data_IF_551481496588
#
_entry.id   IF_551481496588
#
_cell.length_a   1.000
_cell.length_b   1.000
_cell.length_c   1.000
_cell.angle_alpha   90.00
_cell.angle_beta   90.00
_cell.angle_gamma   90.00
#
_symmetry.space_group_name_H-M   'P 1'
#
loop_
_entity.id
_entity.type
_entity.pdbx_description
1 polymer ?
#
# COMPACT_ATOMS: atom_id res chain seq x y z
N UNK A 1 -27.45 -22.45 -2.00
CA UNK A 1 -27.07 -21.49 -2.76
C UNK A 1 -27.08 -20.01 -2.33
N UNK A 2 -27.73 -19.95 -0.99
CA UNK A 2 -27.17 -18.69 -0.06
C UNK A 2 -25.99 -18.69 0.61
N UNK A 3 -25.86 -19.47 1.31
CA UNK A 3 -24.29 -20.12 2.06
C UNK A 3 -23.01 -19.66 1.27
N UNK A 4 -23.34 -20.15 -0.01
CA UNK A 4 -21.92 -19.85 -1.16
C UNK A 4 -21.66 -18.00 -1.40
N UNK A 5 -22.93 -17.58 -1.72
CA UNK A 5 -23.20 -15.89 -1.86
C UNK A 5 -22.59 -15.03 -0.38
N UNK A 6 -22.32 -15.51 0.18
CA UNK A 6 -22.18 -15.09 1.85
C UNK A 6 -21.01 -15.06 1.79
N UNK A 7 -20.30 -16.59 1.65
CA UNK A 7 -18.90 -16.49 1.82
C UNK A 7 -17.96 -15.96 0.61
N UNK A 8 -18.53 -15.89 -0.53
CA UNK A 8 -17.76 -15.14 -1.61
C UNK A 8 -17.94 -13.28 -1.39
N UNK A 9 -19.09 -12.91 -0.44
CA UNK A 9 -18.74 -11.64 -0.51
C UNK A 9 -17.93 -11.37 0.98
N UNK A 10 -17.99 -12.18 2.12
CA UNK A 10 -16.69 -12.78 3.19
C UNK A 10 -15.62 -12.50 2.25
N UNK A 11 -15.42 -13.10 1.30
CA UNK A 11 -14.34 -13.33 0.92
C UNK A 11 -13.75 -12.03 0.29
N UNK A 12 -14.77 -11.44 -0.49
CA UNK A 12 -14.47 -9.80 -1.05
C UNK A 12 -14.48 -8.79 0.23
N UNK A 13 -14.25 -9.30 1.13
CA UNK A 13 -14.27 -8.55 2.02
C UNK A 13 -12.88 -8.83 3.07
N UNK A 14 -12.29 -9.69 2.67
CA UNK A 14 -11.44 -9.96 3.59
C UNK A 14 -10.05 -8.72 2.72
N UNK A 15 -9.57 -8.07 3.46
CA UNK A 15 -8.32 -7.33 3.40
C UNK A 15 -7.13 -8.07 3.60
N UNK A 16 -6.49 -8.12 2.74
CA UNK A 16 -5.05 -9.02 3.16
C UNK A 16 -3.85 -8.59 3.41
N UNK A 17 -3.47 -9.60 4.56
CA UNK A 17 -2.42 -9.33 5.43
C UNK A 17 -1.00 -8.82 5.10
N UNK A 18 -1.03 -7.46 5.51
CA UNK A 18 0.33 -7.00 5.02
C UNK A 18 1.53 -7.71 4.83
N UNK A 19 2.16 -7.52 3.77
CA UNK A 19 2.94 -8.90 3.79
C UNK A 19 4.55 -8.43 4.14
N UNK A 20 4.70 -7.08 4.13
CA UNK A 20 6.38 -6.80 4.49
C UNK A 20 6.48 -6.49 5.97
N UNK A 21 7.42 -6.43 7.22
CA UNK A 21 7.52 -6.60 8.31
C UNK A 21 7.50 -5.02 8.76
N UNK A 22 7.85 -3.99 7.84
CA UNK A 22 7.69 -2.59 7.77
C UNK A 22 7.70 -1.86 6.72
N UNK A 23 7.43 -0.59 7.03
CA UNK A 23 6.98 0.02 5.73
C UNK A 23 7.65 -0.34 4.61
N UNK A 24 7.46 0.04 3.08
CA UNK A 24 7.73 0.02 2.25
C UNK A 24 7.49 1.74 1.56
N UNK A 25 8.23 1.52 0.09
CA UNK A 25 8.40 2.80 -1.08
C UNK A 25 7.63 2.05 -2.16
N UNK A 26 6.45 2.23 -2.33
CA UNK A 26 6.23 2.60 -3.99
C UNK A 26 6.64 3.24 -4.55
N UNK A 27 7.39 3.00 -5.72
CA UNK A 27 8.19 4.21 -6.89
C UNK A 27 7.35 4.24 -7.89
N UNK A 28 7.12 5.53 -8.06
CA UNK A 28 6.21 5.80 -8.96
C UNK A 28 7.22 6.48 -9.93
N UNK A 29 7.59 6.51 -11.58
CA UNK A 29 8.56 7.36 -12.31
C UNK A 29 7.79 7.85 -13.44
N UNK A 30 7.77 8.91 -13.39
CA UNK A 30 7.20 9.82 -14.49
C UNK A 30 7.99 10.48 -15.40
N UNK A 31 9.24 10.18 -16.44
CA UNK A 31 9.74 10.84 -17.37
C UNK A 31 11.00 10.88 -16.35
N UNK A 32 11.09 12.21 -15.97
CA UNK A 32 12.54 12.09 -15.11
C UNK A 32 12.09 12.67 -13.61
N UNK A 33 10.73 12.63 -13.08
CA UNK A 33 10.31 12.53 -11.76
C UNK A 33 10.25 10.97 -11.06
N UNK A 34 10.69 11.10 -9.89
CA UNK A 34 10.37 9.90 -9.47
C UNK A 34 9.92 10.47 -7.98
N UNK A 35 9.40 9.47 -7.40
CA UNK A 35 8.26 9.55 -6.12
C UNK A 35 8.55 8.69 -5.60
N UNK A 36 8.75 8.48 -3.94
CA UNK A 36 8.10 7.09 -3.37
C UNK A 36 7.44 7.29 -2.35
N UNK A 37 5.89 6.79 -2.39
CA UNK A 37 5.41 6.56 -1.65
C UNK A 37 4.78 5.75 -0.50
N UNK A 38 5.51 5.99 0.81
CA UNK A 38 5.13 5.49 1.79
C UNK A 38 4.45 4.81 2.59
N UNK A 39 4.43 3.57 2.52
CA UNK A 39 3.23 2.66 2.70
C UNK A 39 3.70 1.90 3.84
N UNK A 40 2.46 1.70 5.12
CA UNK A 40 2.64 0.76 6.18
C UNK A 40 1.49 0.14 6.29
N UNK A 41 1.27 -1.18 6.72
CA UNK A 41 0.03 -1.53 7.21
C UNK A 41 -0.98 -1.10 6.35
N UNK A 42 -1.26 -1.21 4.74
CA UNK A 42 -1.85 -0.44 4.04
C UNK A 42 -2.13 1.19 4.20
N UNK A 43 -1.92 2.01 5.36
CA UNK A 43 -1.52 2.52 5.38
C UNK A 43 -0.65 4.05 4.47
N UNK A 44 -1.10 4.57 4.01
CA UNK A 44 -0.18 5.88 3.38
C UNK A 44 0.49 6.31 4.01
N UNK A 45 1.72 6.87 4.61
CA UNK A 45 2.53 7.88 4.98
C UNK A 45 2.82 8.82 4.19
N UNK A 46 2.80 9.04 3.14
CA UNK A 46 3.57 10.53 1.96
C UNK A 46 3.62 9.93 0.84
N UNK A 47 4.08 10.89 0.20
CA UNK A 47 5.27 10.77 -0.77
C UNK A 47 6.29 11.89 -0.56
N UNK A 48 7.89 11.39 -1.09
CA UNK A 48 8.56 11.55 -1.45
C UNK A 48 9.63 11.81 -2.33
N UNK A 49 10.37 12.82 -2.65
CA UNK A 49 11.32 12.79 -4.19
C UNK A 49 12.41 12.15 -3.97
N UNK A 50 12.74 11.51 -2.80
CA UNK A 50 14.06 10.63 -2.43
C UNK A 50 13.92 9.43 -1.58
N UNK A 51 14.46 8.51 -1.53
CA UNK A 51 14.59 7.31 -0.92
C UNK A 51 14.85 7.80 0.76
N UNK A 52 16.28 8.55 0.98
CA UNK A 52 16.28 9.26 2.13
C UNK A 52 14.99 9.89 2.77
N UNK A 53 13.83 10.46 2.04
CA UNK A 53 13.23 11.51 2.75
C UNK A 53 12.08 10.38 3.18
N UNK A 54 11.62 9.79 2.17
CA UNK A 54 10.96 8.17 2.27
C UNK A 54 11.07 7.52 3.67
N UNK A 55 11.99 7.55 4.14
CA UNK A 55 13.05 6.68 5.10
C UNK A 55 12.12 7.30 6.98
N UNK A 56 12.43 9.35 6.37
CA UNK A 56 11.74 9.96 7.35
C UNK A 56 10.17 9.68 7.80
N UNK A 57 9.76 9.40 6.74
CA UNK A 57 8.12 8.68 6.88
C UNK A 57 7.20 8.53 7.76
N UNK A 58 8.01 7.36 8.20
CA UNK A 58 7.59 6.59 9.25
C UNK A 58 7.03 6.68 10.43
N UNK A 59 6.95 7.79 10.71
CA UNK A 59 6.17 8.35 11.81
C UNK A 59 5.27 8.25 12.44
N UNK A 60 4.10 9.03 11.36
CA UNK A 60 2.97 9.26 11.39
C UNK A 60 1.78 8.67 10.45
N UNK A 61 0.80 7.65 10.70
CA UNK A 61 -0.33 8.03 9.65
C UNK A 61 -1.33 7.80 10.97
N UNK A 62 -2.26 8.60 11.18
CA UNK A 62 -3.39 8.31 12.52
C UNK A 62 -4.63 8.06 11.78
N UNK A 63 -4.52 7.77 10.67
CA UNK A 63 -6.08 6.79 10.21
C UNK A 63 -6.01 5.74 9.13
N UNK A 64 -6.82 4.74 9.09
CA UNK A 64 -6.98 4.08 8.10
C UNK A 64 -8.09 4.88 6.79
N UNK A 65 -7.79 4.28 5.62
CA UNK A 65 -8.89 4.87 4.78
C UNK A 65 -9.13 3.56 3.57
N UNK A 66 -10.07 2.97 3.66
CA UNK A 66 -10.81 2.30 2.86
C UNK A 66 -10.54 2.65 1.59
N UNK A 67 -10.44 4.02 1.30
CA UNK A 67 -9.56 3.97 -0.59
C UNK A 67 -8.33 3.80 -0.83
N UNK A 68 -7.50 4.15 0.08
CA UNK A 68 -5.91 4.21 0.21
C UNK A 68 -6.10 2.57 0.07
N UNK A 69 -6.25 1.60 0.85
CA UNK A 69 -6.66 -0.19 0.48
C UNK A 69 -6.86 -0.28 -0.60
N UNK A 70 -7.95 -0.19 -1.20
CA UNK A 70 -8.20 -0.48 -2.85
C UNK A 70 -7.67 0.06 -3.74
N UNK A 71 -6.64 1.11 -3.35
CA UNK A 71 -5.98 2.00 -4.41
C UNK A 71 -4.37 1.01 -4.25
N UNK A 72 -4.00 0.73 -2.99
CA UNK A 72 -2.64 0.15 -3.05
C UNK A 72 -2.51 -0.97 -3.32
N UNK A 73 -3.55 -1.71 -2.77
CA UNK A 73 -4.00 -3.20 -2.80
C UNK A 73 -3.61 -3.73 -3.46
N UNK A 74 -4.52 -3.37 -4.99
CA UNK A 74 -3.70 -4.12 -6.41
C UNK A 74 -2.74 -3.56 -6.81
N UNK A 75 -1.62 -2.32 -6.81
CA UNK A 75 -0.05 -2.34 -7.46
C UNK A 75 0.69 -3.47 -6.43
N UNK A 76 0.36 -3.33 -5.78
CA UNK A 76 1.41 -3.74 -4.16
C UNK A 76 1.07 -5.46 -4.07
N UNK A 77 -0.02 -6.14 -4.82
CA UNK A 77 -0.16 -7.44 -4.49
C UNK A 77 -0.04 -7.72 -5.80
N UNK A 78 -0.40 -6.92 -6.81
CA UNK A 78 0.00 -7.77 -8.34
C UNK A 78 1.40 -7.76 -8.90
N UNK A 79 2.44 -6.83 -8.02
CA UNK A 79 3.66 -6.88 -8.15
C UNK A 79 3.80 -5.91 -9.51
N UNK A 80 3.03 -4.86 -9.67
CA UNK A 80 3.08 -4.47 -10.55
C UNK A 80 3.80 -3.16 -10.76
N UNK A 81 3.88 -2.48 -9.40
CA UNK A 81 4.75 -1.66 -8.59
C UNK A 81 5.97 -2.33 -8.24
N UNK A 82 7.45 -1.40 -8.84
CA UNK A 82 8.22 -1.09 -8.05
C UNK A 82 8.34 -1.07 -6.90
N UNK A 83 8.74 -1.55 -5.56
CA UNK A 83 8.96 -1.73 -4.40
C UNK A 83 10.27 -1.73 -3.32
N UNK A 84 10.68 -0.51 -2.75
CA UNK A 84 12.01 -0.57 -1.65
C UNK A 84 11.27 -0.96 -0.72
N UNK A 85 12.17 -1.83 -0.05
CA UNK A 85 11.87 -2.02 2.07
C UNK A 85 12.69 -0.78 2.50
N UNK A 86 11.94 -0.17 3.45
CA UNK A 86 12.76 0.99 4.04
C UNK A 86 13.20 0.81 5.65
#
# INVERSE_FOLDING_TARGET
MLASRLLASLDALRVACWPYLGAIALVERDGKDCQFHVIRNWHYLGSAASEAQARQLDTVAARFDADDYNILCKPVISGRAEIILL
#
